data_IF_678958533627
#
_entry.id   IF_678958533627
#
_cell.length_a   1.000
_cell.length_b   1.000
_cell.length_c   1.000
_cell.angle_alpha   90.00
_cell.angle_beta   90.00
_cell.angle_gamma   90.00
#
_symmetry.space_group_name_H-M   'P 1'
#
loop_
_entity.id
_entity.type
_entity.pdbx_description
1 polymer ?
#
# COMPACT_ATOMS: atom_id res chain seq x y z
N UNK A 1 -2.44 -4.03 21.34
CA UNK A 1 -2.66 -3.97 20.71
C UNK A 1 -1.50 -2.62 19.57
N UNK A 2 -0.59 -2.40 19.29
CA UNK A 2 -0.37 -1.59 18.75
C UNK A 2 -0.05 -1.21 17.11
N UNK A 3 -0.99 -0.18 16.99
CA UNK A 3 -1.00 0.01 15.49
C UNK A 3 0.38 0.69 14.45
N UNK A 4 0.28 0.25 13.17
CA UNK A 4 0.99 0.07 12.62
C UNK A 4 2.00 1.43 12.56
N UNK A 5 3.03 1.58 12.84
CA UNK A 5 3.15 3.00 12.25
C UNK A 5 3.53 3.22 10.76
N UNK A 6 2.86 3.50 10.22
CA UNK A 6 3.12 3.64 8.37
C UNK A 6 3.99 4.58 7.85
N UNK A 7 4.69 5.41 8.79
CA UNK A 7 5.94 6.37 8.32
C UNK A 7 7.47 5.75 9.09
N UNK A 8 7.41 4.29 9.69
CA UNK A 8 8.89 3.86 9.93
C UNK A 8 8.76 2.38 10.20
N UNK A 9 7.48 1.79 10.30
CA UNK A 9 7.45 0.00 10.51
C UNK A 9 7.71 -0.12 9.11
N UNK A 10 9.03 -1.41 9.18
CA UNK A 10 9.29 -2.19 8.07
C UNK A 10 8.19 -2.46 7.45
N UNK A 11 7.54 -2.85 6.27
CA UNK A 11 6.53 -3.48 5.51
C UNK A 11 6.75 -4.49 4.94
N UNK A 12 5.61 -5.43 4.93
CA UNK A 12 6.22 -6.66 3.97
C UNK A 12 4.51 -7.16 3.22
N UNK A 13 4.61 -8.24 2.40
CA UNK A 13 3.61 -8.43 1.67
C UNK A 13 2.76 -8.53 2.25
N UNK A 14 3.15 -8.88 3.87
CA UNK A 14 1.66 -9.97 4.96
C UNK A 14 1.21 -8.60 6.01
N UNK A 15 1.66 -7.50 5.52
CA UNK A 15 1.27 -6.23 6.83
C UNK A 15 0.08 -5.97 6.19
N UNK A 16 -0.82 -5.64 6.72
CA UNK A 16 -2.37 -5.32 6.46
C UNK A 16 -3.10 -4.05 6.89
N UNK A 17 -3.69 -3.27 5.95
CA UNK A 17 -4.28 -2.20 6.10
C UNK A 17 -4.98 -2.26 6.96
N UNK A 18 -4.87 -0.67 8.06
CA UNK A 18 -5.40 -0.52 9.38
C UNK A 18 -6.58 0.93 9.14
N UNK A 19 -7.22 0.87 9.69
CA UNK A 19 -7.98 2.14 10.09
C UNK A 19 -7.26 3.56 9.94
N UNK A 20 -5.80 3.22 10.46
CA UNK A 20 -4.86 4.33 10.69
C UNK A 20 -4.00 4.42 9.25
N UNK A 21 -4.41 3.37 8.42
CA UNK A 21 -3.47 3.80 7.31
C UNK A 21 -3.30 4.85 6.20
N UNK A 22 -2.30 5.51 5.81
CA UNK A 22 -1.76 6.83 5.91
C UNK A 22 -0.92 6.34 4.50
N UNK A 23 -0.52 7.15 3.51
CA UNK A 23 0.15 6.68 2.24
C UNK A 23 1.31 7.71 2.33
N UNK A 24 2.28 6.95 2.92
CA UNK A 24 3.12 8.06 3.29
C UNK A 24 4.37 7.42 2.70
N UNK A 25 5.24 8.00 2.57
CA UNK A 25 7.01 7.70 1.62
C UNK A 25 7.33 6.24 1.72
N UNK A 26 7.10 5.90 3.27
CA UNK A 26 7.62 4.31 3.75
C UNK A 26 6.88 3.36 2.58
N UNK A 27 5.89 3.60 2.69
CA UNK A 27 4.15 3.22 1.90
C UNK A 27 4.97 3.08 0.61
N UNK A 28 5.07 3.82 -0.20
CA UNK A 28 5.77 4.76 -1.58
C UNK A 28 6.64 3.97 -1.92
N UNK A 29 7.34 3.52 -0.83
CA UNK A 29 9.20 3.27 -1.06
C UNK A 29 8.85 1.46 -1.20
N UNK A 30 8.04 0.53 -0.62
CA UNK A 30 7.84 -0.68 -0.31
C UNK A 30 6.82 -0.44 -1.90
N UNK A 31 5.97 0.05 -1.77
CA UNK A 31 4.98 -0.20 -3.64
C UNK A 31 6.45 -0.03 -4.95
N UNK A 32 6.86 0.86 -4.86
CA UNK A 32 8.08 0.83 -5.83
C UNK A 32 9.17 0.11 -5.85
N UNK A 33 9.27 -0.63 -4.76
CA UNK A 33 10.44 -1.27 -4.64
C UNK A 33 9.48 -3.11 -5.03
N UNK A 34 8.58 -3.12 -5.08
CA UNK A 34 8.06 -4.56 -5.31
C UNK A 34 6.90 -4.06 -6.76
N UNK A 35 6.64 -2.97 -7.34
CA UNK A 35 6.65 -3.15 -8.57
C UNK A 35 7.33 -2.29 -9.66
N UNK A 36 8.23 -1.30 -9.08
CA UNK A 36 9.23 -0.84 -10.10
C UNK A 36 9.18 0.61 -10.14
N UNK A 37 9.63 1.47 -10.72
CA UNK A 37 10.07 2.63 -10.92
C UNK A 37 8.91 3.51 -11.43
N UNK A 38 8.27 2.62 -12.42
CA UNK A 38 7.16 2.98 -12.79
C UNK A 38 5.75 3.72 -11.30
N UNK A 39 5.85 3.09 -10.59
CA UNK A 39 4.81 2.93 -9.72
C UNK A 39 4.58 4.37 -9.56
N UNK A 40 3.32 4.43 -9.37
CA UNK A 40 2.80 5.94 -9.23
C UNK A 40 1.66 5.97 -7.86
N UNK A 41 1.43 6.53 -6.75
CA UNK A 41 0.12 6.47 -5.87
C UNK A 41 -0.95 7.81 -7.11
N UNK A 42 -1.87 7.31 -7.50
CA UNK A 42 -3.03 8.18 -8.20
C UNK A 42 -3.69 8.38 -6.81
N UNK A 43 -4.73 9.21 -6.59
CA UNK A 43 -5.68 9.24 -5.50
C UNK A 43 -6.74 8.45 -5.41
N UNK A 44 -7.08 8.10 -6.51
CA UNK A 44 -8.05 6.86 -6.84
C UNK A 44 -7.57 5.25 -6.02
N UNK A 45 -6.43 5.48 -5.78
CA UNK A 45 -5.97 4.15 -5.54
C UNK A 45 -5.72 4.17 -4.22
N UNK A 46 -5.13 5.55 -3.64
CA UNK A 46 -5.40 6.30 -2.33
C UNK A 46 -6.11 6.09 -1.43
N UNK A 47 -7.45 6.22 -2.18
CA UNK A 47 -8.66 6.17 -1.82
C UNK A 47 -9.17 4.60 -1.25
N UNK A 48 -9.00 3.92 -2.57
CA UNK A 48 -9.25 2.72 -2.39
C UNK A 48 -8.70 1.43 -1.77
N UNK A 49 -7.27 2.08 -1.33
CA UNK A 49 -6.49 1.57 0.25
C UNK A 49 -7.73 1.83 1.06
N UNK A 50 -7.51 3.22 1.34
CA UNK A 50 -7.78 4.06 2.76
C UNK A 50 -9.67 2.79 3.03
N UNK A 51 -10.14 2.72 2.02
CA UNK A 51 -11.55 2.13 2.18
C UNK A 51 -11.40 0.42 2.01
N UNK A 52 -10.36 -0.44 1.98
CA UNK A 52 -9.90 -1.55 2.35
C UNK A 52 -9.27 -1.97 3.32
N UNK A 53 -9.44 -1.42 4.65
CA UNK A 53 -8.61 -2.32 5.69
C UNK A 53 -9.01 -3.26 5.61
N UNK A 54 -7.87 -3.87 6.54
CA UNK A 54 -7.83 -5.31 6.45
C UNK A 54 -7.11 -6.50 5.27
N UNK A 55 -6.99 -5.34 4.14
CA UNK A 55 -6.56 -6.09 3.01
C UNK A 55 -4.54 -6.40 3.15
N UNK A 56 -4.14 -7.20 2.57
CA UNK A 56 -2.72 -7.44 2.95
C UNK A 56 -2.13 -6.11 2.08
N UNK A 57 -0.83 -5.65 2.01
CA UNK A 57 -0.26 -5.22 1.08
C UNK A 57 -0.08 -6.11 -0.07
N UNK A 58 0.32 -7.29 -0.09
CA UNK A 58 0.37 -8.40 -1.24
C UNK A 58 -1.46 -7.95 -2.09
N UNK A 59 -2.32 -7.70 -1.72
CA UNK A 59 -3.66 -7.74 -2.40
C UNK A 59 -3.33 -6.70 -2.81
N UNK A 60 -3.02 -5.16 -2.04
CA UNK A 60 -2.88 -4.17 -2.83
C UNK A 60 -2.31 -4.04 -4.25
N UNK A 61 -0.89 -4.45 -4.47
CA UNK A 61 0.07 -4.78 -5.60
C UNK A 61 -0.46 -4.89 -6.07
N UNK A 62 -1.21 -6.66 -6.29
CA UNK A 62 -2.15 -7.30 -7.09
C UNK A 62 -2.89 -5.99 -7.63
N UNK A 63 -3.91 -5.63 -7.03
CA UNK A 63 -4.98 -4.59 -7.55
C UNK A 63 -4.07 -3.27 -8.17
N UNK A 64 -3.25 -3.02 -7.86
CA UNK A 64 -2.56 -1.75 -8.45
C UNK A 64 -1.95 -2.46 -9.68
N UNK A 65 -1.70 -3.58 -10.30
CA UNK A 65 -1.09 -3.93 -11.14
C UNK A 65 -2.21 -4.76 -12.00
N UNK A 66 -3.36 -4.95 -11.85
CA UNK A 66 -4.42 -5.36 -12.35
C UNK A 66 -4.80 -4.13 -12.94
N UNK A 67 -5.15 -2.87 -12.52
CA UNK A 67 -5.24 -1.63 -12.88
C UNK A 67 -4.35 -0.82 -13.60
N UNK A 68 -3.27 -0.78 -13.78
CA UNK A 68 -2.19 -0.41 -14.46
C UNK A 68 -1.23 -0.44 -15.27
N UNK A 69 -1.05 -1.82 -15.10
CA UNK A 69 -0.19 -3.31 -15.89
C UNK A 69 -1.08 -4.37 -16.55
N UNK A 70 -2.12 -3.77 -17.27
CA UNK A 70 -2.97 -4.75 -18.13
C UNK A 70 -2.00 -5.47 -18.56
#
# INVERSE_FOLDING_TARGET
>A
MTSIDWHRDELSLETRLDGDYRSTQNVRRFFRRHIGAHFKFTVEFMLWMKQHAGLSLAAAIREWKRRYEP
#
